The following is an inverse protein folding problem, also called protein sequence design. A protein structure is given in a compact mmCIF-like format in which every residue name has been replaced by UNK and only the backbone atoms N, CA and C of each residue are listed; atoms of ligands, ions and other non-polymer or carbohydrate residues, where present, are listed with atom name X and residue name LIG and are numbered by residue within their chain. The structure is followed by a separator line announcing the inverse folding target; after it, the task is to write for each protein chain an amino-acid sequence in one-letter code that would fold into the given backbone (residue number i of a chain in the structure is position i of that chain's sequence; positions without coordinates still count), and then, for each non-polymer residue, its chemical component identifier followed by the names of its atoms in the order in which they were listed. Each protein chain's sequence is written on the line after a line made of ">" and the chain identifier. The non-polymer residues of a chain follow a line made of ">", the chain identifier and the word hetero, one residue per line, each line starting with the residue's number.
data_IF_590568137373
#
_entry.id   IF_590568137373
#
_cell.length_a   1.000
_cell.length_b   1.000
_cell.length_c   1.000
_cell.angle_alpha   90.00
_cell.angle_beta   90.00
_cell.angle_gamma   90.00
#
_symmetry.space_group_name_H-M   'P 1'
#
loop_
_entity.id
_entity.type
_entity.pdbx_description
1 polymer ?
#
# COMPACT_ATOMS: atom_id res chain seq x y z
N UNK A 1 -29.32 8.66 -22.60
CA UNK A 1 -30.33 7.93 -23.41
C UNK A 1 -31.44 7.08 -22.20
N UNK A 2 -32.53 7.56 -22.64
CA UNK A 2 -33.40 7.44 -21.57
C UNK A 2 -34.13 6.21 -21.51
N UNK A 3 -34.00 5.17 -21.18
CA UNK A 3 -34.87 3.57 -21.46
C UNK A 3 -36.51 3.71 -20.25
N UNK A 4 -37.11 3.77 -20.92
CA UNK A 4 -38.32 3.74 -20.59
C UNK A 4 -38.80 1.99 -20.77
N UNK A 5 -38.86 1.61 -19.64
CA UNK A 5 -38.92 0.26 -18.92
C UNK A 5 -40.40 0.42 -19.25
N UNK A 6 -40.78 -0.77 -20.02
CA UNK A 6 -42.43 -1.24 -20.52
C UNK A 6 -43.48 -1.60 -19.13
N UNK A 7 -44.26 -0.47 -19.35
CA UNK A 7 -45.27 -0.34 -18.19
C UNK A 7 -46.21 -1.69 -18.85
N UNK A 8 -46.35 -3.15 -17.64
CA UNK A 8 -47.06 -4.34 -18.33
C UNK A 8 -48.50 -3.88 -18.25
N UNK A 9 -49.64 -3.48 -19.03
CA UNK A 9 -51.42 -3.56 -18.49
C UNK A 9 -51.65 -4.74 -18.19
N UNK A 10 -52.56 -4.94 -16.96
CA UNK A 10 -52.88 -5.98 -16.50
C UNK A 10 -53.24 -6.79 -17.69
N UNK A 11 -53.59 -7.81 -18.28
CA UNK A 11 -53.94 -8.43 -19.46
C UNK A 11 -55.57 -8.49 -19.03
N UNK A 12 -56.04 -7.93 -20.69
CA UNK A 12 -57.56 -7.59 -20.31
C UNK A 12 -58.45 -8.80 -20.06
N UNK A 13 -58.11 -10.13 -19.58
CA UNK A 13 -58.85 -11.25 -19.01
C UNK A 13 -58.83 -10.69 -18.01
N UNK A 14 -58.14 -10.24 -17.33
CA UNK A 14 -57.97 -10.13 -15.63
C UNK A 14 -59.17 -8.89 -15.17
N UNK A 15 -59.83 -8.11 -16.24
CA UNK A 15 -61.33 -7.01 -15.78
C UNK A 15 -62.07 -8.24 -15.82
N UNK A 16 -62.57 -8.71 -17.45
CA UNK A 16 -63.54 -9.43 -17.13
C UNK A 16 -63.35 -10.57 -16.41
N UNK A 17 -62.84 -11.29 -15.48
CA UNK A 17 -62.96 -11.82 -14.63
C UNK A 17 -62.90 -11.29 -12.97
N UNK A 18 -62.67 -9.98 -13.09
CA UNK A 18 -63.22 -9.42 -11.81
C UNK A 18 -64.24 -8.73 -12.02
N UNK A 19 -64.80 -8.24 -12.99
CA UNK A 19 -66.15 -7.74 -13.19
C UNK A 19 -67.07 -8.99 -13.10
N UNK A 20 -67.01 -10.53 -13.68
CA UNK A 20 -67.82 -11.53 -13.10
C UNK A 20 -68.02 -11.89 -12.08
N UNK A 21 -66.88 -11.56 -11.34
CA UNK A 21 -66.74 -12.27 -9.77
C UNK A 21 -67.18 -11.28 -8.86
N UNK A 22 -67.62 -9.88 -9.25
CA UNK A 22 -68.31 -8.77 -8.19
C UNK A 22 -69.65 -9.19 -8.78
N UNK A 23 -70.59 -9.12 -10.14
CA UNK A 23 -71.98 -9.19 -10.25
C UNK A 23 -72.23 -10.81 -9.91
N UNK A 24 -71.47 -11.33 -9.86
CA UNK A 24 -71.34 -13.11 -9.13
C UNK A 24 -72.36 -12.85 -7.48
N UNK A 25 -71.27 -12.00 -7.09
CA UNK A 25 -71.29 -11.57 -5.56
C UNK A 25 -72.55 -10.91 -5.45
N UNK A 26 -72.78 -10.14 -5.66
CA UNK A 26 -73.95 -9.45 -5.66
C UNK A 26 -75.22 -9.97 -5.82
N UNK A 27 -75.05 -10.38 -6.66
CA UNK A 27 -76.38 -11.75 -7.02
C UNK A 27 -76.65 -12.69 -5.94
N UNK A 28 -75.47 -13.53 -5.80
CA UNK A 28 -75.25 -14.11 -4.39
C UNK A 28 -75.93 -13.71 -3.33
N UNK A 29 -75.26 -12.27 -3.08
CA UNK A 29 -75.38 -11.55 -1.83
C UNK A 29 -77.22 -11.38 -1.68
N UNK A 30 -77.72 -10.77 -2.90
CA UNK A 30 -79.34 -10.41 -3.26
C UNK A 30 -79.97 -11.45 -2.65
N UNK A 31 -80.00 -12.75 -3.39
CA UNK A 31 -80.81 -13.60 -4.15
C UNK A 31 -79.96 -14.77 -3.40
N UNK A 32 -78.94 -15.27 -3.02
CA UNK A 32 -78.51 -16.75 -2.59
C UNK A 32 -79.24 -17.04 -0.96
N UNK A 33 -79.68 -16.00 0.14
CA UNK A 33 -80.83 -16.53 0.86
C UNK A 33 -81.67 -17.57 0.54
N UNK A 34 -82.57 -16.88 -0.19
CA UNK A 34 -83.57 -17.61 -1.04
C UNK A 34 -83.69 -18.91 -1.96
N UNK A 35 -82.09 -19.04 -1.95
CA UNK A 35 -81.94 -20.78 -2.86
C UNK A 35 -81.54 -21.63 -1.69
N UNK A 36 -81.17 -21.37 -0.82
CA UNK A 36 -80.75 -22.46 0.24
C UNK A 36 -81.85 -22.52 0.88
N UNK A 37 -82.76 -21.89 1.68
CA UNK A 37 -83.74 -22.43 2.72
C UNK A 37 -84.95 -21.67 1.74
N UNK A 38 -85.36 -21.90 0.79
CA UNK A 38 -86.59 -21.47 -0.21
C UNK A 38 -87.79 -22.13 0.62
N UNK A 39 -87.58 -22.96 1.23
CA UNK A 39 -88.83 -23.75 1.34
C UNK A 39 -89.49 -23.33 3.16
N UNK A 40 -89.02 -23.10 4.18
CA UNK A 40 -89.29 -22.39 5.15
C UNK A 40 -89.41 -20.94 4.93
N UNK A 41 -89.07 -20.00 4.25
CA UNK A 41 -89.14 -18.48 4.30
C UNK A 41 -90.34 -17.96 3.56
N UNK A 42 -91.24 -18.60 3.19
CA UNK A 42 -92.74 -18.58 2.36
C UNK A 42 -93.71 -18.70 3.35
N UNK A 43 -94.00 -19.46 4.22
CA UNK A 43 -95.03 -19.04 5.31
C UNK A 43 -94.87 -17.94 5.74
N UNK A 44 -96.36 -17.68 5.94
CA UNK A 44 -96.68 -16.10 6.57
C UNK A 44 -96.73 -16.35 7.98
N UNK A 45 -96.38 -16.85 8.81
CA UNK A 45 -95.91 -16.81 9.97
C UNK A 45 -94.52 -17.19 10.36
N UNK A 46 -94.47 -15.58 10.43
CA UNK A 46 -92.26 -15.38 10.49
C UNK A 46 -92.05 -15.44 12.01
N UNK A 47 -91.62 -16.56 12.47
CA UNK A 47 -90.99 -16.77 13.46
C UNK A 47 -89.37 -15.97 13.55
N UNK A 48 -88.78 -15.32 14.69
CA UNK A 48 -87.34 -14.67 14.77
C UNK A 48 -86.42 -15.13 13.83
N UNK A 49 -86.46 -16.69 14.14
CA UNK A 49 -85.53 -17.15 13.99
C UNK A 49 -85.10 -16.90 11.96
N UNK A 50 -86.04 -17.01 11.30
CA UNK A 50 -85.63 -16.49 9.85
C UNK A 50 -84.79 -15.54 9.05
N UNK A 51 -84.86 -14.25 10.13
CA UNK A 51 -84.18 -12.88 9.57
C UNK A 51 -82.47 -13.66 10.11
N UNK A 52 -82.68 -14.32 11.47
CA UNK A 52 -80.90 -14.78 11.80
C UNK A 52 -80.50 -15.63 10.61
N UNK A 53 -80.98 -16.91 9.59
CA UNK A 53 -80.60 -17.18 8.46
C UNK A 53 -80.01 -16.17 7.81
N UNK A 54 -81.25 -15.09 7.05
CA UNK A 54 -80.72 -14.47 6.42
C UNK A 54 -79.37 -13.34 6.29
N UNK A 55 -79.65 -12.94 7.72
CA UNK A 55 -78.27 -12.32 8.45
C UNK A 55 -77.43 -12.63 8.51
N UNK A 56 -77.48 -14.23 8.70
CA UNK A 56 -76.27 -15.06 8.70
C UNK A 56 -75.38 -15.47 7.82
N UNK A 57 -76.06 -15.39 6.72
CA UNK A 57 -75.25 -15.71 5.52
C UNK A 57 -74.66 -15.00 4.48
N UNK A 58 -75.77 -13.06 4.81
CA UNK A 58 -74.84 -12.25 4.11
C UNK A 58 -73.64 -12.02 5.18
N UNK A 59 -73.82 -11.98 6.81
CA UNK A 59 -72.27 -11.32 7.04
C UNK A 59 -71.52 -13.00 7.00
N UNK A 60 -71.61 -13.80 6.41
CA UNK A 60 -70.47 -14.78 6.14
C UNK A 60 -70.40 -14.42 4.92
N UNK A 61 -70.99 -13.98 3.68
CA UNK A 61 -70.33 -14.00 2.69
C UNK A 61 -69.29 -12.58 2.69
N UNK A 62 -70.03 -11.68 3.42
CA UNK A 62 -69.50 -10.61 4.10
C UNK A 62 -67.60 -10.50 4.36
N UNK A 63 -67.83 -11.26 5.44
CA UNK A 63 -66.81 -12.51 5.82
C UNK A 63 -65.67 -12.98 5.30
N UNK A 64 -66.31 -13.78 4.45
CA UNK A 64 -65.70 -14.63 3.39
C UNK A 64 -64.87 -13.68 2.48
N UNK A 65 -65.74 -12.87 1.49
CA UNK A 65 -65.15 -11.33 0.97
C UNK A 65 -64.00 -10.66 1.55
N UNK A 66 -64.37 -10.77 2.74
CA UNK A 66 -63.02 -9.57 3.52
C UNK A 66 -61.98 -10.71 3.99
N UNK A 67 -62.15 -11.40 4.06
CA UNK A 67 -61.00 -12.72 4.49
C UNK A 67 -60.09 -12.80 3.11
N UNK A 68 -60.88 -13.19 1.76
CA UNK A 68 -60.16 -12.87 0.42
C UNK A 68 -59.28 -12.07 0.65
N UNK A 69 -59.83 -10.53 0.86
CA UNK A 69 -59.12 -9.92 0.05
C UNK A 69 -58.25 -8.86 1.26
N UNK A 70 -58.11 -9.89 2.82
CA UNK A 70 -56.37 -9.59 3.80
C UNK A 70 -55.85 -10.91 2.98
N UNK A 71 -56.49 -11.44 2.85
CA UNK A 71 -55.17 -12.80 2.35
C UNK A 71 -54.39 -12.78 1.24
N UNK A 72 -55.40 -11.91 -0.02
CA UNK A 72 -54.75 -11.30 -1.33
C UNK A 72 -53.51 -10.21 -0.95
N UNK A 73 -53.96 -9.30 0.20
CA UNK A 73 -53.24 -8.36 0.76
C UNK A 73 -52.05 -8.78 1.12
N UNK A 74 -51.88 -9.79 2.51
CA UNK A 74 -50.76 -10.29 2.78
C UNK A 74 -50.13 -10.98 1.80
N UNK A 75 -50.42 -12.04 0.89
CA UNK A 75 -49.92 -12.66 0.09
C UNK A 75 -49.11 -11.33 -0.63
N UNK A 76 -50.00 -10.27 -1.24
CA UNK A 76 -48.99 -9.50 -2.08
C UNK A 76 -48.19 -8.90 -1.23
N UNK A 77 -48.31 -8.12 -0.05
CA UNK A 77 -47.31 -7.21 0.89
C UNK A 77 -45.58 -8.31 1.00
N UNK A 78 -46.51 -9.97 1.66
CA UNK A 78 -44.70 -10.68 1.43
C UNK A 78 -44.11 -11.26 0.21
N UNK A 79 -44.98 -11.53 -0.93
CA UNK A 79 -44.52 -11.17 -1.95
C UNK A 79 -43.53 -10.39 -2.50
N UNK A 80 -43.75 -8.94 -2.24
CA UNK A 80 -43.47 -7.31 -2.10
C UNK A 80 -42.03 -7.78 -1.70
N UNK A 81 -41.93 -8.22 -0.21
CA UNK A 81 -40.62 -8.17 0.65
C UNK A 81 -39.80 -8.70 -0.09
N UNK A 82 -40.32 -10.14 -0.84
CA UNK A 82 -39.14 -11.30 -1.37
C UNK A 82 -38.51 -11.32 -2.71
N UNK A 83 -39.30 -9.92 -3.34
CA UNK A 83 -38.78 -9.07 -4.83
C UNK A 83 -37.87 -7.97 -3.87
N UNK A 84 -37.94 -7.37 -2.96
CA UNK A 84 -37.41 -6.41 -2.52
C UNK A 84 -36.14 -6.45 -1.42
N UNK A 85 -36.04 -7.81 -1.20
CA UNK A 85 -35.10 -8.34 -0.44
C UNK A 85 -34.21 -8.60 -1.84
N UNK A 86 -34.38 -9.96 -2.61
CA UNK A 86 -33.77 -9.97 -4.37
C UNK A 86 -32.93 -8.69 -4.44
N UNK A 87 -33.91 -8.05 -4.88
CA UNK A 87 -33.69 -6.78 -5.27
C UNK A 87 -32.15 -5.69 -4.53
N UNK A 88 -32.28 -5.72 -3.81
CA UNK A 88 -31.30 -5.35 -2.21
C UNK A 88 -30.04 -5.92 -2.82
N UNK A 89 -30.44 -7.41 -2.20
CA UNK A 89 -29.20 -8.63 -2.63
C UNK A 89 -28.25 -8.04 -4.24
N UNK A 90 -28.79 -8.45 -5.45
CA UNK A 90 -28.39 -7.91 -6.61
C UNK A 90 -27.85 -6.27 -6.19
N UNK A 91 -28.62 -5.33 -5.90
CA UNK A 91 -27.66 -3.71 -6.23
C UNK A 91 -26.77 -4.35 -5.08
N UNK A 92 -26.37 -4.54 -4.24
CA UNK A 92 -25.56 -4.56 -3.54
C UNK A 92 -24.26 -4.90 -3.97
N UNK A 93 -24.39 -6.62 -4.58
CA UNK A 93 -23.61 -7.27 -4.91
C UNK A 93 -22.93 -6.56 -6.49
N UNK A 94 -23.77 -5.93 -6.91
CA UNK A 94 -23.21 -5.10 -8.27
C UNK A 94 -22.74 -4.08 -7.45
N UNK A 95 -22.94 -3.55 -6.87
CA UNK A 95 -22.43 -2.23 -6.18
C UNK A 95 -21.06 -2.97 -5.97
N UNK A 96 -20.75 -3.88 -4.85
CA UNK A 96 -19.82 -4.06 -4.26
C UNK A 96 -18.55 -4.62 -5.51
N UNK A 97 -19.28 -5.61 -6.58
CA UNK A 97 -18.29 -5.46 -7.89
C UNK A 97 -17.71 -4.41 -8.56
N UNK A 98 -18.68 -3.30 -8.62
CA UNK A 98 -18.37 -2.34 -9.22
C UNK A 98 -16.83 -1.46 -8.55
N UNK A 99 -17.73 -1.57 -7.13
CA UNK A 99 -16.13 -1.00 -6.17
C UNK A 99 -14.96 -1.94 -6.46
N UNK A 100 -15.21 -3.08 -6.38
CA UNK A 100 -13.97 -3.62 -7.13
C UNK A 100 -12.98 -3.46 -8.08
N UNK A 101 -13.79 -3.50 -9.06
CA UNK A 101 -12.79 -3.47 -10.34
C UNK A 101 -12.67 -1.33 -9.84
N UNK A 102 -13.17 -0.70 -9.61
CA UNK A 102 -13.08 0.74 -9.58
C UNK A 102 -11.69 0.28 -8.38
N UNK A 103 -11.51 -0.60 -7.86
CA UNK A 103 -10.53 -0.23 -6.97
C UNK A 103 -9.11 -0.53 -7.60
N UNK A 104 -9.09 -1.85 -8.33
CA UNK A 104 -8.31 -2.39 -9.36
C UNK A 104 -7.83 -1.54 -10.37
N UNK A 105 -8.66 -0.85 -11.07
CA UNK A 105 -8.11 -0.02 -12.25
C UNK A 105 -7.78 1.38 -11.56
N UNK A 106 -7.66 1.66 -10.12
CA UNK A 106 -6.97 2.38 -9.37
C UNK A 106 -5.69 2.02 -9.16
N UNK A 107 -5.32 1.48 -8.65
CA UNK A 107 -4.24 0.88 -8.58
C UNK A 107 -3.47 0.44 -10.02
N UNK A 108 -3.77 -0.13 -10.41
CA UNK A 108 -3.57 -0.19 -12.48
C UNK A 108 -2.39 1.23 -12.76
N UNK A 109 -3.64 2.17 -12.53
CA UNK A 109 -3.63 3.45 -12.49
C UNK A 109 -2.30 4.01 -11.76
N UNK A 110 -2.27 3.95 -10.82
CA UNK A 110 -1.55 4.40 -9.74
C UNK A 110 0.02 3.52 -10.36
N UNK A 111 0.01 2.44 -10.19
CA UNK A 111 1.29 1.25 -11.33
C UNK A 111 1.86 2.17 -11.66
N UNK A 112 1.00 2.63 -13.49
CA UNK A 112 1.29 2.84 -14.05
C UNK A 112 2.34 4.21 -14.51
N UNK A 113 1.26 5.17 -13.27
CA UNK A 113 1.84 6.68 -12.73
C UNK A 113 3.76 6.46 -12.24
N UNK A 114 3.60 5.29 -11.50
CA UNK A 114 4.82 5.53 -10.95
C UNK A 114 6.04 5.16 -11.75
N UNK A 115 5.31 3.67 -12.97
CA UNK A 115 6.45 3.39 -13.89
C UNK A 115 7.35 4.74 -14.94
N UNK A 116 6.10 5.32 -15.20
CA UNK A 116 6.23 6.86 -16.03
C UNK A 116 7.15 7.58 -15.28
N UNK A 117 6.65 7.83 -13.69
CA UNK A 117 7.98 8.65 -13.10
C UNK A 117 8.98 8.16 -13.01
N UNK A 118 8.89 6.65 -12.88
CA UNK A 118 10.20 6.27 -13.09
C UNK A 118 11.65 6.29 -14.15
N UNK A 119 10.94 5.75 -15.19
CA UNK A 119 11.29 6.04 -16.16
C UNK A 119 12.15 7.37 -16.78
N UNK A 120 10.83 8.58 -16.37
CA UNK A 120 11.18 9.99 -16.43
C UNK A 120 12.52 10.29 -15.96
N UNK A 121 13.06 9.91 -14.28
CA UNK A 121 13.63 9.67 -13.28
C UNK A 121 14.71 9.31 -14.12
N UNK A 122 14.89 7.94 -14.53
CA UNK A 122 16.18 7.33 -15.63
C UNK A 122 16.96 8.36 -16.79
N UNK A 123 15.90 8.71 -17.33
CA UNK A 123 16.32 9.58 -18.53
C UNK A 123 16.64 10.34 -18.21
N UNK A 124 16.91 11.19 -17.20
CA UNK A 124 16.92 12.65 -16.21
C UNK A 124 18.32 11.97 -15.72
N UNK A 125 18.75 11.12 -15.49
CA UNK A 125 20.07 10.82 -14.81
C UNK A 125 20.89 10.13 -15.61
N UNK A 126 20.32 10.01 -17.15
CA UNK A 126 21.46 9.50 -17.97
C UNK A 126 21.36 10.99 -18.75
N UNK A 127 21.07 12.20 -18.04
CA UNK A 127 21.66 13.09 -19.37
C UNK A 127 22.95 13.73 -18.57
N UNK A 128 23.55 14.45 -19.90
CA UNK A 128 24.97 14.96 -19.45
C UNK A 128 24.88 16.20 -18.80
N UNK A 129 23.49 16.99 -18.66
CA UNK A 129 23.49 18.40 -17.95
C UNK A 129 23.45 17.65 -16.22
N UNK A 130 23.97 18.46 -15.60
CA UNK A 130 24.28 18.37 -14.47
C UNK A 130 22.65 18.75 -13.16
N UNK A 131 22.00 19.27 -13.81
CA UNK A 131 20.95 20.30 -13.10
C UNK A 131 19.48 19.36 -13.48
N UNK A 132 19.86 18.07 -14.77
CA UNK A 132 18.86 17.73 -15.04
C UNK A 132 18.90 16.28 -14.45
N UNK A 133 20.54 15.77 -14.11
CA UNK A 133 20.54 14.55 -13.45
C UNK A 133 20.13 14.57 -11.71
N UNK A 134 20.20 16.11 -11.56
CA UNK A 134 20.04 16.33 -10.35
C UNK A 134 18.42 16.01 -10.06
N UNK A 135 17.97 16.43 -11.13
CA UNK A 135 16.19 16.32 -11.05
C UNK A 135 16.11 15.09 -11.06
N UNK A 136 16.54 13.91 -11.96
CA UNK A 136 16.48 12.25 -11.85
C UNK A 136 16.77 12.29 -10.58
N UNK A 137 17.91 12.51 -9.23
CA UNK A 137 17.84 11.84 -8.54
C UNK A 137 16.91 12.03 -7.63
N UNK A 138 16.61 13.31 -7.26
CA UNK A 138 14.98 14.07 -6.65
C UNK A 138 13.88 13.09 -6.86
N UNK A 139 13.69 12.76 -7.89
CA UNK A 139 12.57 12.03 -8.41
C UNK A 139 12.78 10.62 -8.28
N UNK A 140 14.14 9.95 -8.55
CA UNK A 140 13.56 8.78 -7.95
C UNK A 140 14.32 8.79 -6.23
N UNK A 141 14.36 9.29 -5.48
CA UNK A 141 14.04 9.76 -3.85
C UNK A 141 12.43 9.66 -3.94
N UNK A 142 11.73 10.33 -4.61
CA UNK A 142 10.37 10.95 -4.00
C UNK A 142 10.06 9.65 -4.24
N UNK A 143 10.43 8.22 -5.51
CA UNK A 143 9.88 7.04 -5.90
C UNK A 143 10.33 6.29 -4.64
N UNK A 144 11.44 6.50 -4.47
CA UNK A 144 12.02 5.20 -3.08
C UNK A 144 11.42 5.50 -1.82
N UNK A 145 10.57 6.82 -1.85
CA UNK A 145 10.12 7.15 -0.23
C UNK A 145 7.87 6.76 -0.66
N UNK A 146 7.99 6.80 -1.69
CA UNK A 146 6.10 6.91 -2.09
C UNK A 146 5.83 5.38 -2.42
N UNK A 147 6.69 4.72 -2.63
CA UNK A 147 6.76 3.20 -3.21
C UNK A 147 7.43 2.01 -2.64
N UNK A 148 7.53 1.35 -1.62
CA UNK A 148 8.03 0.40 -0.83
C UNK A 148 8.85 -0.60 -2.57
N UNK A 149 7.67 -1.01 -3.06
CA UNK A 149 7.89 -1.85 -4.13
C UNK A 149 9.06 -1.58 -4.84
N UNK A 150 9.12 -0.38 -4.97
CA UNK A 150 10.61 0.24 -6.08
C UNK A 150 11.37 0.92 -5.34
N UNK A 151 11.76 0.79 -3.95
CA UNK A 151 12.85 0.92 -3.00
C UNK A 151 14.32 0.30 -3.34
N UNK A 152 14.23 -1.15 -3.53
CA UNK A 152 15.33 -1.56 -3.86
C UNK A 152 16.00 -1.37 -4.94
N UNK A 153 15.32 -1.57 -6.31
CA UNK A 153 15.13 -0.95 -7.95
C UNK A 153 15.46 0.40 -7.23
N UNK A 154 15.28 1.45 -6.56
CA UNK A 154 15.95 2.94 -6.53
C UNK A 154 17.42 3.32 -6.34
N UNK A 155 17.67 2.35 -4.60
CA UNK A 155 19.09 2.03 -4.46
C UNK A 155 19.86 1.44 -5.17
N UNK A 156 19.52 0.64 -5.74
CA UNK A 156 20.58 -0.22 -6.49
C UNK A 156 20.83 0.68 -7.86
N UNK A 157 20.14 1.47 -8.83
CA UNK A 157 20.24 2.55 -9.66
C UNK A 157 21.41 3.89 -9.02
N UNK A 158 20.91 4.25 -7.90
CA UNK A 158 21.34 5.21 -7.28
C UNK A 158 22.96 4.94 -7.04
N UNK A 159 23.12 3.20 -6.40
CA UNK A 159 24.47 2.79 -6.09
C UNK A 159 25.03 2.70 -7.31
N UNK A 160 24.42 1.91 -8.37
CA UNK A 160 24.89 1.82 -9.91
C UNK A 160 25.83 3.47 -10.37
N UNK A 161 24.71 4.24 -10.42
CA UNK A 161 25.28 6.00 -10.69
C UNK A 161 26.67 6.06 -10.21
N UNK A 162 26.68 5.89 -8.69
CA UNK A 162 27.66 6.47 -7.98
C UNK A 162 28.88 5.69 -8.30
N UNK A 163 28.68 4.19 -8.70
CA UNK A 163 30.00 3.26 -9.17
C UNK A 163 30.90 4.01 -10.76
N UNK A 164 30.06 4.19 -11.07
CA UNK A 164 30.54 4.87 -12.61
C UNK A 164 31.52 5.88 -12.25
N UNK A 165 32.79 5.75 -12.52
CA UNK A 165 33.77 6.29 -12.55
C UNK A 165 33.86 7.44 -13.69
N UNK A 166 34.40 9.01 -13.53
CA UNK A 166 34.80 9.61 -13.48
C UNK A 166 35.26 9.48 -14.74
N UNK A 167 34.83 10.33 -16.03
CA UNK A 167 35.60 10.24 -17.37
C UNK A 167 36.96 10.85 -17.44
N UNK A 168 37.14 11.81 -16.40
CA UNK A 168 38.66 12.14 -16.20
C UNK A 168 38.81 11.97 -14.92
N UNK A 169 40.48 11.51 -13.94
CA UNK A 169 40.60 11.73 -12.63
C UNK A 169 40.25 13.06 -12.54
N UNK A 170 39.27 12.78 -11.27
CA UNK A 170 39.33 13.99 -10.93
C UNK A 170 40.68 13.96 -9.87
N UNK A 171 41.35 15.68 -9.37
CA UNK A 171 41.89 16.00 -8.24
C UNK A 171 40.72 16.39 -7.14
N UNK A 172 39.50 16.43 -7.49
CA UNK A 172 38.93 17.30 -6.73
C UNK A 172 37.65 16.24 -6.14
N UNK A 173 36.81 16.90 -5.53
CA UNK A 173 35.71 16.80 -4.28
C UNK A 173 34.76 15.84 -5.31
N UNK A 174 33.70 15.06 -5.03
CA UNK A 174 33.08 14.64 -5.23
C UNK A 174 31.66 15.55 -6.11
N UNK A 175 31.25 15.34 -7.86
CA UNK A 175 30.78 16.11 -7.96
C UNK A 175 29.25 16.30 -7.50
N UNK A 176 28.64 17.18 -7.73
CA UNK A 176 27.41 17.63 -6.83
C UNK A 176 26.07 16.71 -7.16
N UNK A 177 25.99 16.58 -8.33
CA UNK A 177 25.13 15.03 -8.50
C UNK A 177 25.38 13.74 -7.72
N UNK A 178 26.52 13.55 -7.91
CA UNK A 178 27.11 12.24 -6.80
C UNK A 178 26.71 12.93 -5.75
N UNK A 179 26.92 13.78 -4.94
CA UNK A 179 27.21 13.75 -3.66
C UNK A 179 25.40 13.70 -3.44
N UNK A 180 24.96 14.63 -4.37
CA UNK A 180 23.27 14.12 -4.20
C UNK A 180 22.81 12.90 -3.73
N UNK A 181 23.16 12.23 -5.08
CA UNK A 181 22.86 10.57 -4.54
C UNK A 181 23.33 9.80 -3.78
N UNK A 182 24.88 10.26 -3.05
CA UNK A 182 25.16 9.58 -2.17
C UNK A 182 24.25 10.41 -0.72
N UNK A 183 23.95 11.12 -0.46
CA UNK A 183 23.01 12.24 0.64
C UNK A 183 21.63 11.51 0.63
N UNK A 184 20.82 11.15 -0.64
CA UNK A 184 19.35 10.63 -0.90
C UNK A 184 19.57 9.09 -0.31
N UNK A 185 20.99 8.38 -0.69
CA UNK A 185 21.22 7.02 -0.18
C UNK A 185 21.17 6.99 1.50
N UNK A 186 21.76 8.24 2.13
CA UNK A 186 22.54 8.26 3.36
C UNK A 186 21.32 8.72 4.32
N UNK A 187 20.05 9.07 3.71
CA UNK A 187 18.74 9.40 4.34
C UNK A 187 17.50 8.20 4.04
N UNK A 188 17.83 7.45 3.14
CA UNK A 188 16.56 6.68 3.00
C UNK A 188 16.07 6.27 3.79
N UNK A 189 14.76 5.72 3.61
CA UNK A 189 13.86 5.23 4.87
C UNK A 189 14.11 3.98 4.96
N UNK A 190 13.72 3.32 6.36
CA UNK A 190 13.61 2.06 6.61
C UNK A 190 12.21 1.29 6.02
N UNK A 191 11.95 0.44 5.47
CA UNK A 191 10.63 -0.26 5.12
C UNK A 191 10.79 -1.46 5.89
N UNK A 192 9.51 -1.59 6.57
CA UNK A 192 9.20 -2.84 7.57
C UNK A 192 8.90 -3.83 6.36
N UNK A 193 10.01 -5.43 6.49
CA UNK A 193 9.42 -6.20 5.64
C UNK A 193 10.41 -6.23 4.44
N UNK A 194 10.76 -4.95 4.09
CA UNK A 194 11.73 -4.31 3.38
C UNK A 194 13.21 -4.86 3.58
N UNK A 195 14.14 -6.30 3.55
CA UNK A 195 15.77 -5.84 4.38
C UNK A 195 16.13 -4.85 2.88
N UNK A 196 16.60 -3.88 3.81
CA UNK A 196 17.68 -2.60 2.84
C UNK A 196 18.38 -3.50 2.28
N UNK A 197 18.65 -3.76 0.85
CA UNK A 197 19.76 -4.18 -0.06
C UNK A 197 21.16 -4.01 -0.24
N UNK A 198 22.00 -4.45 0.57
CA UNK A 198 23.24 -4.04 0.17
C UNK A 198 23.91 -3.02 -0.26
N UNK A 199 24.02 -1.67 -0.02
CA UNK A 199 24.40 -0.78 -0.52
C UNK A 199 25.25 -0.99 -1.23
N UNK A 200 25.50 -1.07 -3.07
CA UNK A 200 26.74 -2.00 -3.56
C UNK A 200 27.29 -0.33 -4.01
N UNK A 201 28.40 -0.03 -2.86
CA UNK A 201 29.41 1.43 -3.41
C UNK A 201 30.72 0.54 -3.53
N UNK A 202 30.78 -0.49 -4.34
CA UNK A 202 32.25 -1.19 -4.37
C UNK A 202 33.04 -0.35 -5.65
N UNK A 203 34.24 0.40 -5.26
CA UNK A 203 35.16 0.98 -6.35
C UNK A 203 34.72 2.39 -6.33
N UNK A 204 33.68 2.65 -5.62
CA UNK A 204 33.23 4.22 -5.92
C UNK A 204 33.92 5.34 -5.86
N UNK A 205 34.47 6.02 -6.59
CA UNK A 205 34.84 7.29 -6.43
C UNK A 205 34.49 8.61 -5.67
N UNK A 206 34.59 8.41 -4.35
CA UNK A 206 33.90 9.18 -3.53
C UNK A 206 34.35 10.05 -2.30
N UNK A 207 35.44 10.54 -3.00
CA UNK A 207 36.57 12.10 -2.61
C UNK A 207 35.57 12.97 -1.80
N UNK A 208 35.87 13.10 -0.57
CA UNK A 208 34.66 13.88 0.23
C UNK A 208 33.44 14.25 0.18
N UNK A 209 33.29 13.26 -0.01
CA UNK A 209 31.85 12.76 0.15
C UNK A 209 31.18 12.87 1.64
N UNK A 210 30.41 13.59 1.60
CA UNK A 210 29.56 14.13 3.27
C UNK A 210 28.14 13.06 3.51
N UNK A 211 28.57 12.59 4.54
CA UNK A 211 27.21 11.88 5.47
C UNK A 211 27.30 11.98 6.31
N UNK A 212 26.37 13.15 7.32
CA UNK A 212 25.73 12.91 8.56
C UNK A 212 24.74 12.43 8.91
N UNK A 213 25.15 11.29 9.83
CA UNK A 213 23.74 10.67 10.66
C UNK A 213 23.26 9.69 9.80
N UNK A 214 24.42 9.32 8.77
CA UNK A 214 23.32 8.01 7.44
C UNK A 214 23.78 6.80 8.08
N UNK A 215 22.29 5.83 7.86
CA UNK A 215 22.39 4.58 7.78
C UNK A 215 23.24 3.79 6.77
N UNK A 216 23.91 3.24 7.10
CA UNK A 216 25.16 2.48 5.99
C UNK A 216 25.26 0.56 6.74
N UNK A 217 24.08 0.25 7.25
CA UNK A 217 24.08 -1.08 8.16
C UNK A 217 24.61 -2.39 6.54
N UNK A 218 25.14 -2.84 6.89
CA UNK A 218 25.82 -3.88 5.77
C UNK A 218 25.75 -3.12 4.18
N UNK A 219 25.98 -1.80 4.02
CA UNK A 219 26.80 -1.38 2.64
C UNK A 219 27.81 -1.45 2.66
N UNK A 220 28.14 -2.15 0.91
CA UNK A 220 29.51 -2.53 0.38
C UNK A 220 30.38 -1.38 0.02
N UNK A 221 31.38 -0.78 0.28
CA UNK A 221 32.21 0.38 0.05
C UNK A 221 33.73 -0.20 -0.75
N UNK A 222 34.07 -1.92 -0.20
CA UNK A 222 35.01 -2.38 -0.58
C UNK A 222 35.70 -1.74 -2.20
N UNK A 223 36.90 -0.97 -1.81
CA UNK A 223 37.88 -0.98 -2.61
C UNK A 223 37.32 0.75 -2.89
N UNK A 224 36.14 1.31 -2.36
CA UNK A 224 35.94 2.64 -2.38
C UNK A 224 37.02 4.09 -2.51
N UNK A 225 37.19 4.79 -3.36
CA UNK A 225 37.96 5.82 -2.21
C UNK A 225 37.19 6.98 -1.70
N UNK A 226 37.21 6.95 -0.70
CA UNK A 226 36.58 8.39 0.91
C UNK A 226 37.69 8.59 1.07
N UNK A 227 38.85 9.48 0.11
CA UNK A 227 39.65 10.56 0.90
C UNK A 227 38.89 11.58 1.29
N UNK A 228 39.30 12.18 2.12
CA UNK A 228 38.57 13.57 3.04
C UNK A 228 37.23 13.64 2.69
N UNK A 229 36.55 12.00 2.95
CA UNK A 229 34.85 12.05 3.49
C UNK A 229 34.60 12.46 4.82
N UNK A 230 33.35 12.92 4.47
CA UNK A 230 32.50 13.35 6.01
C UNK A 230 31.61 12.39 6.00
N UNK A 231 31.72 11.49 6.63
CA UNK A 231 31.32 10.40 7.33
C UNK A 231 31.26 10.19 8.79
N UNK A 232 30.10 11.42 9.19
CA UNK A 232 30.20 11.39 10.89
C UNK A 232 28.46 11.34 11.03
N UNK A 233 28.36 10.61 12.72
CA UNK A 233 27.66 9.93 13.26
C UNK A 233 27.00 8.89 12.19
N UNK A 234 27.97 8.30 11.65
CA UNK A 234 26.81 6.94 10.58
C UNK A 234 26.91 6.09 11.36
N UNK A 235 25.31 5.52 11.00
CA UNK A 235 25.43 3.85 11.64
C UNK A 235 25.30 2.81 10.46
N UNK A 236 26.94 2.00 10.58
CA UNK A 236 26.81 1.74 9.68
C UNK A 236 27.75 -0.27 10.45
N UNK A 237 27.04 -1.11 11.00
CA UNK A 237 26.73 -1.79 11.51
C UNK A 237 26.78 -3.37 10.10
N UNK A 238 28.33 -3.68 10.18
CA UNK A 238 28.63 -4.69 8.87
C UNK A 238 29.06 -3.94 8.23
N UNK A 239 29.36 -2.82 7.75
CA UNK A 239 29.95 -2.03 6.38
C UNK A 239 30.76 -2.96 6.07
N UNK A 240 31.48 -2.70 4.98
CA UNK A 240 32.35 -3.50 3.92
C UNK A 240 33.11 -2.71 3.73
N UNK A 241 34.50 -2.16 4.13
CA UNK A 241 35.35 -0.92 3.67
C UNK A 241 36.84 -1.97 3.22
N UNK A 242 36.78 -2.91 3.17
CA UNK A 242 37.95 -3.93 2.81
C UNK A 242 38.81 -2.88 2.15
N UNK A 243 40.37 -3.03 1.59
CA UNK A 243 40.65 -2.76 0.60
C UNK A 243 40.41 -1.41 0.14
N UNK A 244 39.55 -0.04 0.55
CA UNK A 244 38.91 1.44 0.77
C UNK A 244 40.03 2.00 1.06
N UNK A 245 40.26 3.46 0.38
CA UNK A 245 41.12 4.46 0.88
C UNK A 245 40.36 5.18 1.81
N UNK A 246 40.56 5.41 2.95
CA UNK A 246 40.06 6.68 4.11
C UNK A 246 40.85 7.52 4.16
N UNK A 247 42.14 8.02 3.28
CA UNK A 247 42.83 8.71 4.23
C UNK A 247 42.43 10.18 4.03
N UNK A 248 42.82 10.66 5.71
CA UNK A 248 42.08 12.08 6.36
C UNK A 248 40.57 12.05 6.26
N UNK A 249 39.94 10.74 5.95
CA UNK A 249 38.26 10.66 6.63
C UNK A 249 38.09 11.21 7.89
N UNK A 250 36.93 11.24 8.04
CA UNK A 250 36.32 11.61 9.25
C UNK A 250 35.03 10.71 9.84
N UNK A 251 35.45 10.00 10.62
CA UNK A 251 33.94 8.76 11.23
C UNK A 251 34.45 9.17 12.40
N UNK A 252 33.98 10.60 12.64
CA UNK A 252 33.91 11.00 14.56
C UNK A 252 32.59 10.53 14.98
N UNK A 253 31.82 9.92 15.56
CA UNK A 253 30.80 9.86 16.33
C UNK A 253 30.19 8.68 15.68
N UNK A 254 30.69 7.73 14.72
CA UNK A 254 29.91 7.07 13.89
C UNK A 254 29.62 5.32 14.34
N UNK A 255 28.90 4.58 13.85
CA UNK A 255 28.82 3.29 15.17
C UNK A 255 29.05 2.20 14.09
N UNK A 256 30.00 1.60 14.21
CA UNK A 256 30.17 0.86 12.89
C UNK A 256 30.84 -0.58 13.50
N UNK A 257 30.08 -1.56 14.18
CA UNK A 257 30.35 -2.62 14.90
C UNK A 257 30.44 -3.56 13.82
N UNK A 258 30.75 -4.58 14.08
CA UNK A 258 31.42 -5.63 12.77
C UNK A 258 31.81 -5.20 11.65
N UNK A 259 32.13 -3.75 11.18
CA UNK A 259 32.46 -3.13 10.22
C UNK A 259 33.80 -3.96 9.98
N UNK A 260 34.18 -4.02 8.50
CA UNK A 260 35.48 -4.54 7.93
C UNK A 260 36.17 -3.94 7.27
N UNK A 261 37.41 -3.59 7.38
CA UNK A 261 38.55 -2.19 7.12
C UNK A 261 39.90 -3.02 6.38
N UNK A 262 39.28 -4.46 5.80
CA UNK A 262 41.14 -5.16 5.92
C UNK A 262 41.66 -4.64 4.70
N UNK A 263 42.60 -4.43 4.54
CA UNK A 263 43.81 -3.93 3.77
C UNK A 263 42.94 -2.44 3.13
N UNK A 264 42.30 -1.97 4.26
CA UNK A 264 41.90 -0.39 4.21
C UNK A 264 42.77 0.48 4.45
N UNK A 265 43.33 1.95 3.78
CA UNK A 265 44.23 2.70 3.99
C UNK A 265 43.10 4.04 5.07
N UNK A 266 43.68 4.01 6.19
CA UNK A 266 42.93 5.26 7.43
C UNK A 266 43.88 6.21 7.33
N UNK A 267 44.64 6.50 7.04
CA UNK A 267 45.75 7.33 7.10
C UNK A 267 45.29 8.76 7.65
N UNK A 268 45.88 9.23 8.71
CA UNK A 268 45.01 10.40 9.05
C UNK A 268 43.50 10.47 9.21
N UNK A 269 43.05 9.65 9.40
CA UNK A 269 41.95 9.34 9.49
C UNK A 269 40.84 9.52 11.16
N UNK A 270 40.18 10.13 11.66
CA UNK A 270 39.35 10.67 12.52
C UNK A 270 38.67 9.18 12.89
N UNK A 271 38.96 7.90 14.25
CA UNK A 271 38.34 7.12 14.50
C UNK A 271 37.42 7.48 15.14
N UNK A 272 36.34 6.27 15.15
CA UNK A 272 35.00 6.71 15.34
C UNK A 272 35.39 6.12 17.66
N UNK A 273 34.59 6.91 18.12
CA UNK A 273 34.63 6.02 20.00
C UNK A 273 34.59 4.38 20.21
N UNK A 274 34.51 3.90 18.98
CA UNK A 274 34.15 2.40 19.51
C UNK A 274 34.62 1.57 18.31
N UNK A 275 35.48 0.72 18.41
CA UNK A 275 35.99 -0.05 16.98
C UNK A 275 35.68 -1.65 17.67
N UNK A 276 34.37 -1.96 18.46
CA UNK A 276 34.00 -3.02 19.08
C UNK A 276 33.99 -3.71 18.11
N UNK A 277 34.20 -5.27 18.03
CA UNK A 277 34.29 -5.94 16.67
C UNK A 277 34.78 -5.66 15.27
N UNK A 278 35.39 -4.84 15.43
CA UNK A 278 35.45 -4.06 13.96
C UNK A 278 36.84 -5.12 13.07
N UNK A 279 37.00 -5.49 12.00
CA UNK A 279 38.19 -6.05 11.30
C UNK A 279 39.39 -5.01 10.88
N UNK A 280 40.35 -5.14 11.75
CA UNK A 280 41.58 -4.24 10.79
C UNK A 280 42.85 -5.30 10.18
N UNK A 281 42.64 -5.85 9.70
CA UNK A 281 43.56 -7.33 9.14
C UNK A 281 44.13 -5.81 8.19
N UNK A 282 45.79 -6.14 8.26
CA UNK A 282 46.41 -5.45 7.20
C UNK A 282 46.14 -4.13 7.03
N UNK A 283 45.71 -3.00 7.77
CA UNK A 283 45.17 -2.73 7.76
C UNK A 283 46.04 -1.08 8.24
N UNK A 284 46.14 0.24 7.53
CA UNK A 284 47.13 1.60 7.45
C UNK A 284 46.43 2.00 8.34
N UNK A 285 46.70 2.16 10.23
CA UNK A 285 46.30 3.08 11.04
C UNK A 285 47.07 4.14 11.23
N UNK A 286 48.28 4.09 10.42
CA UNK A 286 49.45 5.59 10.58
C UNK A 286 48.80 6.52 10.45
N UNK A 287 48.92 7.90 11.83
CA UNK A 287 48.70 8.91 11.93
C UNK A 287 47.20 9.11 12.21
N UNK A 288 46.38 8.10 12.08
CA UNK A 288 45.04 8.48 12.79
C UNK A 288 44.49 9.41 14.31
N UNK A 289 43.88 10.51 14.18
CA UNK A 289 43.43 10.74 15.00
C UNK A 289 41.99 10.21 15.99
N UNK A 290 42.32 10.42 17.20
CA UNK A 290 41.23 10.20 18.32
C UNK A 290 41.29 8.34 18.73
N UNK A 291 42.20 8.08 18.53
CA UNK A 291 43.59 7.03 18.87
C UNK A 291 43.48 6.86 20.08
N UNK A 292 42.96 5.73 20.46
CA UNK A 292 43.21 5.02 22.11
C UNK A 292 43.57 3.63 22.50
N UNK A 293 44.88 3.12 23.08
CA UNK A 293 45.28 1.94 22.89
C UNK A 293 44.48 0.58 23.40
N UNK A 294 43.26 1.20 24.34
CA UNK A 294 41.84 0.60 24.64
C UNK A 294 40.66 0.45 23.33
N UNK A 295 40.83 1.04 22.47
CA UNK A 295 39.94 1.34 20.98
C UNK A 295 40.30 -0.23 20.44
N UNK A 296 41.19 -0.33 20.28
CA UNK A 296 42.27 -1.19 19.65
C UNK A 296 41.75 -2.54 20.14
N UNK A 297 41.43 -2.61 21.43
CA UNK A 297 41.62 -4.43 21.89
C UNK A 297 40.84 -4.96 21.65
N UNK A 298 39.08 -4.01 21.47
CA UNK A 298 37.85 -4.30 20.93
C UNK A 298 37.72 -4.76 19.58
N UNK A 299 38.94 -4.82 19.26
CA UNK A 299 39.14 -4.88 17.29
C UNK A 299 39.82 -6.34 17.11
N UNK A 300 39.34 -6.66 15.71
CA UNK A 300 40.49 -7.84 15.46
C UNK A 300 41.33 -7.21 14.68
N UNK A 301 42.75 -7.85 15.12
CA UNK A 301 43.66 -6.99 14.45
C UNK A 301 44.62 -8.02 13.97
N UNK A 302 45.63 -7.73 13.15
CA UNK A 302 47.04 -9.30 12.78
C UNK A 302 48.35 -8.27 12.27
N UNK A 303 49.30 -9.22 11.93
CA UNK A 303 50.56 -8.57 12.32
C UNK A 303 50.61 -7.88 10.97
N UNK A 304 49.80 -7.47 9.81
CA UNK A 304 49.76 -6.88 9.29
C UNK A 304 49.22 -5.29 9.29
N UNK A 305 48.70 -5.28 10.58
CA UNK A 305 47.88 -3.89 11.29
C UNK A 305 48.88 -3.26 11.29
N UNK A 306 49.26 -1.45 10.75
CA UNK A 306 50.03 -0.84 11.03
C UNK A 306 49.34 -0.13 11.65
N UNK A 307 49.84 -0.29 13.16
CA UNK A 307 49.33 0.93 14.41
C UNK A 307 50.03 2.30 14.16
N UNK A 308 49.41 2.99 14.60
CA UNK A 308 49.98 4.56 15.17
C UNK A 308 51.40 4.50 15.35
N UNK A 309 52.33 5.16 15.07
CA UNK A 309 53.30 5.45 16.02
C UNK A 309 53.05 5.86 17.56
N UNK A 310 53.68 5.25 18.68
CA UNK A 310 53.29 5.56 19.86
C UNK A 310 53.45 7.62 20.19
N UNK A 311 52.18 7.85 19.86
CA UNK A 311 52.46 9.47 20.09
C UNK A 311 52.86 9.61 22.09
N UNK A 312 54.64 9.66 21.98
CA UNK A 312 54.79 9.91 23.09
C UNK A 312 53.80 11.11 24.24
N UNK A 313 53.43 11.16 24.94
CA UNK A 313 52.40 11.36 26.05
C UNK A 313 52.63 13.04 25.98
N UNK A 314 52.09 13.68 25.91
CA UNK A 314 52.22 15.47 26.25
C UNK A 314 50.82 15.49 27.19
#
# INVERSE_FOLDING_TARGET
>A
MSDEQPKERPPFRIWVLGTLAVVGFVILFWRGPWWFDGAHIRDANLEPADGVVITGFRTGLVALAAGIIAGMGLWYTHKSHRHAEKLYEHGQEQFNHAREKDREQAELTREGQVTGRYVEAIKLLASQNTTERLGGIYSLERIMNDSPKDYATVVKVLAAFLRQKPLKPMRQAIPIDKQAAFTVLSRRPKHEGVHPENIDLRGAYLVGAVSEGGNWENANFSGANLTEAFLVDIFGPYADFSGAILDRADLHNSAIPGARFNGASLRATTLPGSLEGVWLWDTDLREVTNYRPELIRKAYTNDGTQAPAREASQ
#
